data_IF_544655306934
#
_entry.id   IF_544655306934
#
_cell.length_a   1.000
_cell.length_b   1.000
_cell.length_c   1.000
_cell.angle_alpha   90.00
_cell.angle_beta   90.00
_cell.angle_gamma   90.00
#
_symmetry.space_group_name_H-M   'P 1'
#
loop_
_entity.id
_entity.type
_entity.pdbx_description
1 polymer ?
#
# COMPACT_ATOMS: atom_id res chain seq x y z
N UNK A 1 -25.86 15.03 -4.85
CA UNK A 1 -24.25 14.33 -4.81
C UNK A 1 -24.59 14.21 -3.51
N UNK A 2 -24.21 12.89 -3.22
CA UNK A 2 -24.19 11.99 -1.55
C UNK A 2 -23.27 12.83 -0.86
N UNK A 3 -23.53 13.31 0.41
CA UNK A 3 -22.71 13.65 0.82
C UNK A 3 -22.32 13.25 2.53
N UNK A 4 -20.96 12.67 2.40
CA UNK A 4 -20.06 12.09 3.35
C UNK A 4 -20.29 12.54 4.89
N UNK A 5 -21.09 11.24 5.19
CA UNK A 5 -21.25 11.47 6.98
C UNK A 5 -20.29 10.63 7.67
N UNK A 6 -19.23 11.90 8.18
CA UNK A 6 -18.25 11.21 8.98
C UNK A 6 -18.29 10.80 10.58
N UNK A 7 -19.20 10.17 10.72
CA UNK A 7 -19.54 9.55 12.21
C UNK A 7 -18.60 9.22 12.94
N UNK A 8 -18.42 8.88 14.43
CA UNK A 8 -17.29 7.95 15.17
C UNK A 8 -16.90 6.56 14.76
N UNK A 9 -18.26 6.11 14.27
CA UNK A 9 -17.53 4.13 13.95
C UNK A 9 -16.76 4.81 12.43
N UNK A 10 -16.66 5.17 11.39
CA UNK A 10 -15.84 6.02 10.19
C UNK A 10 -14.65 6.18 10.51
N UNK A 11 -14.60 7.35 11.50
CA UNK A 11 -13.17 7.24 11.97
C UNK A 11 -12.50 6.07 12.39
N UNK A 12 -13.31 5.16 13.44
CA UNK A 12 -12.77 4.52 14.29
C UNK A 12 -12.01 3.27 12.68
N UNK A 13 -13.08 2.97 11.85
CA UNK A 13 -12.38 2.16 10.75
C UNK A 13 -11.01 2.70 10.25
N UNK A 14 -11.09 4.22 9.99
CA UNK A 14 -10.13 5.15 9.47
C UNK A 14 -8.64 5.32 10.17
N UNK A 15 -8.66 4.95 11.55
CA UNK A 15 -7.64 5.20 12.43
C UNK A 15 -7.30 3.32 12.07
N UNK A 16 -8.03 2.74 12.65
CA UNK A 16 -7.77 0.70 12.70
C UNK A 16 -6.54 0.83 11.30
N UNK A 17 -7.15 1.42 10.24
CA UNK A 17 -6.73 1.02 9.01
C UNK A 17 -5.18 1.48 9.22
N UNK A 18 -5.26 2.93 9.66
CA UNK A 18 -4.00 3.38 9.93
C UNK A 18 -2.92 2.68 10.90
N UNK A 19 -3.73 2.13 11.72
CA UNK A 19 -3.02 1.23 12.58
C UNK A 19 -2.40 0.38 11.90
N UNK A 20 -2.85 -0.60 10.73
CA UNK A 20 -2.27 -1.32 10.25
C UNK A 20 -0.95 -0.94 9.10
N UNK A 21 -1.57 0.32 8.22
CA UNK A 21 -0.65 1.22 7.80
C UNK A 21 1.09 1.64 8.48
N UNK A 22 0.66 1.79 9.82
CA UNK A 22 1.87 1.78 10.16
C UNK A 22 3.10 0.99 10.34
N UNK A 23 2.55 -0.31 9.95
CA UNK A 23 3.57 -1.70 10.19
C UNK A 23 3.97 -1.62 8.71
N UNK A 24 3.15 -1.53 8.00
CA UNK A 24 2.67 -1.94 6.30
C UNK A 24 4.49 -0.67 5.79
N UNK A 25 3.99 0.50 6.34
CA UNK A 25 4.96 1.66 5.72
C UNK A 25 6.23 1.69 6.51
N UNK A 26 6.29 0.98 7.60
CA UNK A 26 7.62 1.03 8.81
C UNK A 26 8.29 -0.25 8.27
N UNK A 27 7.66 -1.18 7.37
CA UNK A 27 8.28 -2.57 6.91
C UNK A 27 9.59 -2.41 6.60
N UNK A 28 9.86 -1.18 5.29
CA UNK A 28 11.24 -1.06 5.05
C UNK A 28 12.11 -0.76 5.59
N UNK A 29 11.93 0.38 6.79
CA UNK A 29 13.04 -0.06 7.43
C UNK A 29 13.59 -1.03 8.27
N UNK A 30 12.50 -1.49 8.91
CA UNK A 30 12.35 -2.97 9.52
C UNK A 30 13.19 -4.19 8.67
N UNK A 31 12.90 -4.38 7.99
CA UNK A 31 13.36 -5.20 6.74
C UNK A 31 15.33 -4.91 6.48
N UNK A 32 15.40 -3.70 6.58
CA UNK A 32 16.97 -3.36 6.85
C UNK A 32 17.65 -3.52 7.98
N UNK A 33 17.19 -3.29 8.81
CA UNK A 33 17.70 -3.93 10.16
C UNK A 33 17.81 -5.49 10.53
N UNK A 34 16.38 -5.74 10.35
CA UNK A 34 16.38 -7.54 10.20
C UNK A 34 17.50 -8.24 9.24
N UNK A 35 17.71 -7.81 7.68
CA UNK A 35 18.70 -7.99 7.46
C UNK A 35 19.79 -8.22 7.95
N UNK A 36 20.12 -7.21 8.68
CA UNK A 36 21.79 -6.45 9.22
C UNK A 36 22.04 -8.02 10.67
N UNK A 37 20.78 -7.88 11.74
CA UNK A 37 20.67 -8.75 12.60
C UNK A 37 20.88 -10.03 12.10
N UNK A 38 20.67 -10.31 11.12
CA UNK A 38 20.02 -12.35 10.63
C UNK A 38 21.56 -12.18 9.69
N UNK A 39 22.33 -11.53 9.24
CA UNK A 39 23.73 -11.22 8.59
C UNK A 39 22.85 -12.02 7.59
N UNK A 40 22.25 -11.84 6.71
CA UNK A 40 21.52 -12.60 5.25
C UNK A 40 21.87 -11.61 4.61
N UNK A 41 21.84 -12.41 2.96
CA UNK A 41 21.83 -11.79 1.63
C UNK A 41 20.58 -10.53 0.92
N UNK A 42 20.49 -9.96 0.85
CA UNK A 42 19.57 -8.98 -0.36
C UNK A 42 18.23 -9.69 -0.65
N UNK A 43 18.49 -10.78 -1.06
CA UNK A 43 17.61 -11.69 -1.48
C UNK A 43 16.66 -12.57 -0.63
N UNK A 44 17.48 -13.31 0.45
CA UNK A 44 16.78 -13.46 1.18
C UNK A 44 15.66 -12.54 2.44
N UNK A 45 16.51 -11.34 2.91
CA UNK A 45 15.85 -10.53 3.08
C UNK A 45 15.00 -10.05 2.83
N UNK A 46 14.43 -10.16 1.01
CA UNK A 46 13.17 -10.13 0.75
C UNK A 46 12.16 -10.88 0.80
N UNK A 47 12.72 -12.11 0.90
CA UNK A 47 11.57 -12.81 1.15
C UNK A 47 10.97 -12.59 1.71
N UNK A 48 11.08 -12.06 3.53
CA UNK A 48 10.09 -11.48 4.06
C UNK A 48 8.84 -10.85 3.17
N UNK A 49 9.39 -9.69 2.28
CA UNK A 49 8.13 -8.96 1.58
C UNK A 49 7.34 -10.47 0.81
N UNK A 50 7.73 -11.52 0.15
CA UNK A 50 7.06 -12.70 -0.46
C UNK A 50 6.30 -12.84 0.36
N UNK A 51 7.02 -13.39 1.76
CA UNK A 51 5.90 -13.73 2.94
C UNK A 51 4.77 -13.31 3.46
N UNK A 52 5.09 -11.80 3.59
CA UNK A 52 3.87 -10.38 3.08
C UNK A 52 3.06 -10.79 2.36
N UNK A 53 3.48 -10.82 1.06
CA UNK A 53 2.32 -11.29 -0.06
C UNK A 53 1.67 -12.40 0.19
N UNK A 54 2.39 -13.71 0.03
CA UNK A 54 1.75 -15.08 0.82
C UNK A 54 0.83 -14.78 1.82
N UNK A 55 0.62 -14.31 2.91
CA UNK A 55 0.27 -13.36 4.28
C UNK A 55 -1.23 -13.11 3.61
N UNK A 56 -1.00 -12.16 3.06
CA UNK A 56 -2.41 -11.20 2.31
C UNK A 56 -2.86 -11.80 1.54
N UNK A 57 -2.76 -12.65 0.59
CA UNK A 57 -3.15 -13.23 0.22
C UNK A 57 -3.96 -14.76 0.70
N UNK A 58 -3.94 -15.23 1.46
CA UNK A 58 -4.63 -16.04 2.77
C UNK A 58 -5.23 -15.47 3.51
N UNK A 59 -5.19 -14.16 4.16
CA UNK A 59 -6.02 -13.09 4.68
C UNK A 59 -6.97 -12.52 3.97
N UNK A 60 -7.07 -12.31 2.24
CA UNK A 60 -7.76 -12.60 2.05
C UNK A 60 -8.69 -13.26 1.31
N UNK A 61 -8.44 -14.50 1.00
CA UNK A 61 -9.16 -16.03 0.86
C UNK A 61 -10.11 -16.45 2.22
N UNK A 62 -9.00 -16.48 3.31
CA UNK A 62 -10.20 -16.58 4.81
C UNK A 62 -11.20 -15.20 5.14
N UNK A 63 -10.75 -14.02 4.68
CA UNK A 63 -12.34 -12.86 4.82
C UNK A 63 -13.62 -13.91 4.97
N UNK A 64 -13.89 -14.06 3.65
CA UNK A 64 -15.22 -14.31 3.58
C UNK A 64 -16.11 -15.38 4.51
N UNK A 65 -15.01 -16.31 4.87
CA UNK A 65 -15.19 -17.23 5.78
C UNK A 65 -15.55 -16.99 6.96
N UNK A 66 -14.86 -15.90 7.75
CA UNK A 66 -14.26 -15.25 9.00
C UNK A 66 -15.65 -14.46 9.20
N UNK A 67 -15.99 -13.72 8.23
CA UNK A 67 -17.62 -12.89 8.16
C UNK A 67 -18.96 -13.53 8.17
N UNK A 68 -18.42 -14.68 7.93
CA UNK A 68 -20.04 -15.65 7.75
C UNK A 68 -20.16 -16.24 9.18
N UNK A 69 -19.02 -16.25 9.74
CA UNK A 69 -19.05 -16.54 11.21
C UNK A 69 -19.31 -15.75 12.17
N UNK A 70 -18.25 -14.43 12.21
CA UNK A 70 -18.36 -13.51 12.99
C UNK A 70 -18.79 -11.95 12.40
N UNK A 71 -19.10 -11.16 13.55
CA UNK A 71 -19.68 -10.10 12.93
C UNK A 71 -18.12 -9.14 12.90
N UNK A 72 -18.36 -8.14 11.65
CA UNK A 72 -17.55 -7.43 11.15
C UNK A 72 -16.41 -6.42 12.09
N UNK A 73 -17.25 -6.36 12.91
CA UNK A 73 -16.56 -5.71 13.97
C UNK A 73 -15.61 -7.08 14.90
N UNK A 74 -16.07 -7.97 15.00
CA UNK A 74 -15.62 -9.03 15.61
C UNK A 74 -13.98 -9.25 14.47
N UNK A 75 -14.31 -9.50 13.27
CA UNK A 75 -13.34 -9.58 12.47
C UNK A 75 -12.20 -8.25 12.37
N UNK A 76 -12.73 -7.29 12.73
CA UNK A 76 -11.93 -5.92 12.79
C UNK A 76 -10.96 -6.17 13.59
N UNK A 77 -11.26 -6.24 15.12
CA UNK A 77 -10.65 -6.55 16.19
C UNK A 77 -9.87 -7.79 16.32
N UNK A 78 -9.87 -8.93 15.57
CA UNK A 78 -9.74 -10.31 15.35
C UNK A 78 -8.29 -9.77 14.62
N UNK A 79 -8.66 -9.47 12.90
CA UNK A 79 -7.57 -9.15 12.52
C UNK A 79 -6.42 -7.88 12.56
N UNK A 80 -6.68 -7.31 13.44
CA UNK A 80 -5.99 -6.31 14.58
C UNK A 80 -4.96 -6.57 15.59
N UNK A 81 -5.94 -7.64 16.31
CA UNK A 81 -5.28 -8.74 17.32
C UNK A 81 -4.24 -9.82 16.98
N UNK A 82 -4.50 -10.01 15.59
CA UNK A 82 -3.30 -11.19 14.57
C UNK A 82 -2.16 -9.77 14.63
N UNK A 83 -2.31 -8.69 13.92
CA UNK A 83 -1.03 -8.19 13.10
C UNK A 83 -0.76 -7.43 14.76
N UNK A 84 -1.24 -6.96 15.84
CA UNK A 84 -0.47 -6.86 17.38
C UNK A 84 0.10 -8.25 17.85
N UNK A 85 -0.14 -9.25 17.95
CA UNK A 85 0.55 -10.42 18.40
C UNK A 85 1.77 -10.93 17.73
N UNK A 86 1.45 -10.61 16.19
CA UNK A 86 2.73 -10.75 15.01
C UNK A 86 4.19 -9.37 15.59
N UNK A 87 3.62 -8.15 15.56
CA UNK A 87 4.38 -7.17 15.89
C UNK A 87 5.03 -7.34 17.36
N UNK A 88 4.18 -8.17 18.23
CA UNK A 88 4.91 -8.34 19.73
C UNK A 88 5.90 -9.42 19.73
N UNK A 89 5.54 -10.42 18.89
CA UNK A 89 6.33 -11.34 18.46
C UNK A 89 7.71 -10.94 17.98
N UNK A 90 7.88 -10.14 16.93
CA UNK A 90 8.80 -9.60 16.30
C UNK A 90 9.50 -8.59 17.26
N UNK A 91 9.08 -8.00 18.40
CA UNK A 91 9.82 -7.17 18.97
C UNK A 91 10.45 -7.85 20.43
N UNK A 92 9.85 -9.12 20.49
CA UNK A 92 10.23 -9.61 22.06
C UNK A 92 11.09 -10.68 21.32
N UNK A 93 10.85 -11.66 20.71
CA UNK A 93 11.52 -13.26 19.92
C UNK A 93 12.67 -12.55 19.33
N UNK A 94 13.84 -13.26 19.41
CA UNK A 94 15.31 -13.74 18.80
C UNK A 94 14.97 -13.17 16.93
N UNK A 95 15.84 -12.70 15.79
CA UNK A 95 15.52 -12.48 14.89
C UNK A 95 15.93 -13.81 14.27
N UNK A 96 15.23 -14.60 14.45
CA UNK A 96 15.58 -15.85 13.86
C UNK A 96 14.90 -16.24 12.34
N UNK A 97 15.28 -16.77 11.23
CA UNK A 97 14.97 -16.58 9.90
C UNK A 97 13.81 -16.88 10.08
N UNK A 98 13.78 -18.31 9.90
CA UNK A 98 12.41 -18.64 9.82
C UNK A 98 11.18 -18.38 10.03
N UNK A 99 11.34 -18.07 11.82
CA UNK A 99 10.65 -17.42 12.93
C UNK A 99 10.28 -15.92 12.65
N UNK A 100 10.93 -14.96 11.78
CA UNK A 100 10.41 -13.76 11.38
C UNK A 100 9.53 -14.26 9.99
N UNK A 101 9.80 -14.84 9.07
CA UNK A 101 8.86 -15.03 7.51
C UNK A 101 7.79 -15.58 8.41
N UNK A 102 7.37 -16.17 9.56
CA UNK A 102 6.50 -16.54 9.93
C UNK A 102 5.99 -15.64 10.50
N UNK A 103 6.15 -15.05 11.60
CA UNK A 103 5.47 -13.77 11.77
C UNK A 103 5.24 -12.37 10.78
N UNK A 104 6.00 -12.01 10.24
CA UNK A 104 5.57 -11.53 8.60
C UNK A 104 4.42 -11.93 8.11
N UNK A 105 4.67 -13.24 7.99
CA UNK A 105 2.92 -13.75 7.09
C UNK A 105 1.78 -13.65 8.11
N UNK A 106 2.14 -14.33 9.25
CA UNK A 106 0.72 -13.73 10.05
C UNK A 106 0.48 -12.43 10.69
N UNK A 107 1.16 -11.27 10.37
CA UNK A 107 0.77 -9.84 10.46
C UNK A 107 -0.07 -9.38 8.80
N UNK A 108 0.72 -10.18 7.92
CA UNK A 108 -0.19 -9.84 6.46
C UNK A 108 -1.42 -10.29 6.60
N UNK A 109 -1.64 -11.44 6.95
CA UNK A 109 -2.96 -12.18 7.26
C UNK A 109 -4.33 -11.42 7.69
N UNK A 110 -3.51 -10.68 9.15
CA UNK A 110 -4.14 -9.96 10.02
C UNK A 110 -4.71 -8.30 9.20
N UNK A 111 -3.06 -8.32 8.56
CA UNK A 111 -3.49 -6.74 8.16
C UNK A 111 -4.33 -7.05 6.80
N UNK A 112 -4.37 -8.23 6.11
CA UNK A 112 -5.55 -8.03 4.77
C UNK A 112 -7.28 -8.12 5.29
N UNK A 113 -7.24 -9.05 6.67
CA UNK A 113 -8.16 -8.38 7.34
C UNK A 113 -8.69 -7.32 7.71
N UNK A 114 -8.26 -6.33 8.01
CA UNK A 114 -7.93 -4.92 8.13
C UNK A 114 -8.70 -4.60 6.81
N UNK A 115 -7.51 -4.20 6.06
CA UNK A 115 -8.08 -3.64 4.32
C UNK A 115 -9.58 -4.42 4.15
N UNK A 116 -9.69 -5.17 4.38
CA UNK A 116 -11.18 -6.39 3.57
C UNK A 116 -12.41 -5.91 4.57
N UNK A 117 -11.96 -5.64 6.02
CA UNK A 117 -13.37 -5.07 6.31
C UNK A 117 -13.50 -3.57 6.26
N UNK A 118 -12.14 -3.01 6.14
CA UNK A 118 -12.39 -1.13 5.97
C UNK A 118 -12.97 -1.09 4.60
N UNK A 119 -12.70 -1.50 3.60
CA UNK A 119 -13.54 -1.34 1.78
C UNK A 119 -15.45 -1.60 2.19
N UNK A 120 -15.09 -2.71 3.06
CA UNK A 120 -16.87 -3.80 2.61
C UNK A 120 -17.54 -2.82 3.85
N UNK A 121 -17.24 -2.56 4.46
CA UNK A 121 -17.80 -1.58 5.83
C UNK A 121 -18.02 -0.28 5.42
N UNK A 122 -16.99 0.58 5.00
CA UNK A 122 -17.20 1.91 4.59
C UNK A 122 -18.35 2.21 3.36
N UNK A 123 -18.30 1.22 2.13
CA UNK A 123 -18.93 0.97 1.01
C UNK A 123 -20.81 0.49 1.31
N UNK A 124 -20.70 -0.61 2.41
CA UNK A 124 -21.92 -0.20 3.01
C UNK A 124 -22.60 0.73 3.91
N UNK A 125 -21.63 1.79 4.24
CA UNK A 125 -22.45 2.58 5.63
C UNK A 125 -22.67 3.80 4.39
N UNK A 126 -22.02 4.06 3.81
CA UNK A 126 -21.80 5.31 2.92
C UNK A 126 -22.61 5.01 1.50
N UNK A 127 -22.86 3.77 0.98
CA UNK A 127 -23.64 3.62 -0.53
C UNK A 127 -22.59 4.15 -1.23
N UNK A 128 -23.45 5.47 -2.12
CA UNK A 128 -23.14 6.28 -3.15
C UNK A 128 -21.48 6.91 -2.87
N UNK A 129 -21.62 7.25 -1.58
CA UNK A 129 -20.38 7.77 -0.88
C UNK A 129 -19.72 7.19 -0.61
N UNK A 130 -19.55 5.83 -0.57
CA UNK A 130 -18.53 4.40 -0.28
C UNK A 130 -17.02 4.87 -1.15
N UNK A 131 -16.87 5.31 -2.33
CA UNK A 131 -15.73 5.16 -2.70
C UNK A 131 -14.90 6.54 -2.19
N UNK A 132 -16.04 7.96 -2.05
CA UNK A 132 -14.89 8.59 -1.23
C UNK A 132 -14.30 8.05 0.33
N UNK A 133 -15.26 7.52 0.85
CA UNK A 133 -14.62 7.19 2.43
C UNK A 133 -13.78 6.23 2.30
N UNK A 134 -13.51 5.45 1.14
CA UNK A 134 -12.28 4.74 1.30
C UNK A 134 -11.37 5.40 0.77
N UNK A 135 -11.70 6.24 -0.05
CA UNK A 135 -9.90 7.27 -0.20
C UNK A 135 -9.54 8.28 0.61
N UNK A 136 -10.31 8.72 1.54
CA UNK A 136 -10.29 9.19 2.51
C UNK A 136 -9.31 8.53 3.75
N UNK A 137 -10.25 7.11 3.91
CA UNK A 137 -9.42 5.80 4.55
C UNK A 137 -8.04 5.67 4.24
N UNK A 138 -7.80 5.49 3.11
CA UNK A 138 -6.84 5.68 2.63
C UNK A 138 -5.99 6.42 2.60
N UNK A 139 -6.05 7.77 2.60
CA UNK A 139 -5.39 9.06 2.64
C UNK A 139 -4.68 9.05 4.27
N UNK A 140 -5.65 8.74 5.21
CA UNK A 140 -5.27 8.68 6.24
C UNK A 140 -4.60 7.59 6.65
N UNK A 141 -4.42 6.57 6.19
CA UNK A 141 -3.50 5.03 6.20
C UNK A 141 -2.07 5.79 6.13
N UNK A 142 -1.90 6.28 4.56
CA UNK A 142 -0.69 7.22 4.17
C UNK A 142 -0.14 7.71 5.51
N UNK A 143 -1.17 8.80 6.12
CA UNK A 143 -0.73 9.63 7.08
C UNK A 143 -0.26 9.05 8.16
N UNK A 144 -0.58 8.09 8.52
CA UNK A 144 -0.32 6.88 10.00
C UNK A 144 1.03 6.54 9.42
N UNK A 145 1.07 6.44 8.55
CA UNK A 145 1.99 5.22 7.73
C UNK A 145 3.53 5.78 7.58
N UNK A 146 3.52 7.44 7.06
CA UNK A 146 4.22 8.73 7.15
C UNK A 146 5.24 8.34 8.92
N UNK A 147 4.33 8.56 9.98
CA UNK A 147 4.74 8.39 11.03
C UNK A 147 5.94 7.16 11.73
N UNK A 148 5.41 6.08 10.95
CA UNK A 148 6.11 4.78 11.26
C UNK A 148 7.51 4.92 10.86
N UNK A 149 8.02 5.58 9.92
CA UNK A 149 9.33 5.23 9.80
C UNK A 149 10.29 6.91 10.22
N UNK A 150 9.30 7.39 11.11
CA UNK A 150 10.06 8.81 11.43
C UNK A 150 10.24 7.95 13.28
N UNK A 151 8.99 7.44 14.16
CA UNK A 151 9.54 6.53 15.11
C UNK A 151 10.26 5.75 14.92
N UNK A 152 10.49 4.96 13.98
CA UNK A 152 11.89 3.55 13.95
C UNK A 152 13.14 4.60 14.32
N UNK A 153 12.90 5.69 12.92
CA UNK A 153 14.73 6.66 13.23
C UNK A 153 14.55 7.23 14.64
N UNK A 154 13.69 8.11 15.13
CA UNK A 154 14.11 8.20 16.44
C UNK A 154 14.23 7.54 17.44
N UNK A 155 13.63 6.52 17.27
CA UNK A 155 14.06 5.23 18.47
C UNK A 155 15.30 4.75 18.03
N UNK A 156 16.23 4.45 17.10
CA UNK A 156 17.12 4.29 16.82
C UNK A 156 18.15 5.45 17.43
N UNK A 157 17.87 6.78 16.93
CA UNK A 157 18.81 7.49 16.92
C UNK A 157 18.85 8.31 18.93
N UNK A 158 17.74 7.67 19.43
CA UNK A 158 17.72 7.77 21.43
C UNK A 158 18.29 6.77 21.84
N UNK A 159 19.20 5.48 20.90
CA UNK A 159 19.81 4.18 21.32
C UNK A 159 18.54 2.98 21.87
N UNK A 160 17.46 3.26 21.84
CA UNK A 160 15.95 2.55 22.07
C UNK A 160 16.17 1.16 20.93
N UNK A 161 16.44 1.09 20.08
CA UNK A 161 16.57 0.31 18.75
C UNK A 161 15.43 0.37 18.11
N UNK A 162 15.18 -0.39 16.88
CA UNK A 162 14.57 0.09 15.53
C UNK A 162 13.09 -1.05 16.36
N UNK A 163 13.27 -1.99 17.35
CA UNK A 163 12.16 -2.77 18.00
C UNK A 163 11.18 -1.77 18.68
N UNK A 164 11.50 -0.51 19.72
CA UNK A 164 11.04 0.13 20.30
C UNK A 164 9.95 1.06 19.24
N UNK A 165 10.72 1.58 17.86
CA UNK A 165 10.21 2.55 17.19
C UNK A 165 8.75 1.33 16.41
N UNK A 166 8.98 0.44 16.08
CA UNK A 166 7.84 -0.57 15.83
C UNK A 166 6.51 -1.45 16.87
N UNK A 167 7.62 -0.65 18.45
CA UNK A 167 6.24 -1.64 19.34
C UNK A 167 5.49 -0.55 19.87
N UNK A 168 5.77 1.10 19.11
CA UNK A 168 4.52 2.03 19.13
C UNK A 168 3.36 1.47 18.95
N UNK A 169 3.44 0.99 17.49
CA UNK A 169 1.74 0.60 17.08
C UNK A 169 1.35 -0.03 18.43
N UNK A 170 1.87 -1.12 19.48
CA UNK A 170 1.25 -2.07 20.45
C UNK A 170 0.42 -0.58 21.18
N UNK A 171 0.70 0.45 21.84
CA UNK A 171 0.37 1.53 22.87
C UNK A 171 -0.89 1.73 21.83
N UNK A 172 -0.30 2.58 20.29
CA UNK A 172 -1.24 3.36 19.77
C UNK A 172 -2.54 2.33 20.00
N UNK A 173 -2.90 1.22 19.78
CA UNK A 173 -4.07 0.47 19.60
C UNK A 173 -4.59 -0.23 20.42
N UNK A 174 -3.42 -0.44 21.67
CA UNK A 174 -4.57 -0.28 22.62
C UNK A 174 -5.05 0.92 23.53
N UNK A 175 -4.77 2.12 23.07
CA UNK A 175 -5.27 3.12 23.01
C UNK A 175 -6.65 3.23 22.41
N UNK A 176 -6.51 2.65 21.19
CA UNK A 176 -7.78 3.18 20.21
C UNK A 176 -9.10 1.99 20.65
N UNK A 177 -8.34 0.76 21.52
CA UNK A 177 -9.66 -0.47 21.69
C UNK A 177 -9.84 0.05 23.04
N UNK A 178 -9.63 1.08 24.12
CA UNK A 178 -9.95 1.37 25.27
C UNK A 178 -11.20 2.29 24.69
N UNK A 179 -10.46 3.24 23.63
CA UNK A 179 -11.57 4.53 23.16
C UNK A 179 -12.38 3.92 22.75
N UNK A 180 -12.67 3.04 21.95
CA UNK A 180 -13.59 2.07 21.13
C UNK A 180 -14.71 1.45 22.41
N UNK A 181 -13.99 1.01 23.10
CA UNK A 181 -14.69 -0.01 23.81
C UNK A 181 -15.32 1.08 24.94
N UNK A 182 -15.18 2.18 25.46
CA UNK A 182 -15.66 2.93 26.16
C UNK A 182 -16.81 3.90 25.98
N UNK A 183 -16.41 4.38 24.11
CA UNK A 183 -17.38 4.43 23.46
C UNK A 183 -18.78 3.91 22.90
N UNK A 184 -18.52 2.31 22.97
CA UNK A 184 -19.28 1.37 23.10
C UNK A 184 -19.52 1.36 20.77
N UNK A 185 -18.42 1.61 20.47
CA UNK A 185 -18.43 1.55 19.04
C UNK A 185 -17.92 0.13 18.63
N UNK A 186 -19.04 0.15 17.36
CA UNK A 186 -19.32 -1.05 16.86
C UNK A 186 -19.13 -1.09 15.41
N UNK A 187 -18.87 -1.36 14.84
CA UNK A 187 -19.25 -1.32 12.96
C UNK A 187 -20.53 -2.22 12.98
N UNK A 188 -21.38 -1.80 12.34
CA UNK A 188 -22.97 -2.51 11.62
C UNK A 188 -22.49 -3.53 11.59
N UNK A 189 -23.42 -4.42 11.62
CA UNK A 189 -23.87 -5.82 10.93
C UNK A 189 -24.83 -5.47 9.50
N UNK A 190 -23.92 -6.36 8.52
CA UNK A 190 -24.41 -5.64 7.48
C UNK A 190 -25.76 -6.93 7.38
N UNK A 191 -26.72 -6.79 6.77
CA UNK A 191 -27.49 -7.79 6.01
C UNK A 191 -26.86 -8.60 4.98
N UNK A 192 -27.31 -9.79 5.16
CA UNK A 192 -26.64 -10.98 3.98
C UNK A 192 -26.52 -9.82 2.51
N UNK A 193 -26.11 -9.69 2.23
CA UNK A 193 -25.93 -9.13 0.18
C UNK A 193 -26.70 -10.22 -0.41
N UNK A 194 -27.89 -10.43 -0.62
CA UNK A 194 -28.90 -11.07 -1.31
C UNK A 194 -28.27 -10.69 -3.01
N UNK A 195 -27.92 -11.47 -3.62
CA UNK A 195 -27.48 -11.62 -4.70
C UNK A 195 -26.02 -11.97 -5.08
N UNK A 196 -26.04 -13.03 -5.55
CA UNK A 196 -25.00 -13.75 -5.81
C UNK A 196 -25.29 -14.24 -7.43
N UNK A 197 -26.24 -14.18 -7.80
CA UNK A 197 -26.28 -14.59 -9.57
C UNK A 197 -25.88 -13.91 -10.43
N UNK A 198 -24.81 -12.92 -10.71
CA UNK A 198 -24.12 -12.49 -11.59
C UNK A 198 -23.47 -13.37 -12.06
N UNK A 199 -24.25 -13.45 -13.31
CA UNK A 199 -23.57 -14.34 -14.47
C UNK A 199 -21.93 -14.17 -14.51
N UNK A 200 -21.28 -15.28 -14.54
CA UNK A 200 -19.68 -14.96 -14.27
C UNK A 200 -19.13 -15.26 -15.65
N UNK A 201 -19.09 -14.28 -16.40
CA UNK A 201 -18.78 -13.10 -17.83
C UNK A 201 -17.31 -13.19 -17.26
N UNK A 202 -16.37 -13.51 -18.71
CA UNK A 202 -14.78 -13.61 -18.33
C UNK A 202 -14.37 -12.19 -18.51
N UNK A 203 -13.62 -11.65 -17.20
CA UNK A 203 -13.20 -10.18 -17.51
C UNK A 203 -12.80 -9.67 -18.99
N UNK A 204 -12.67 -8.40 -19.33
CA UNK A 204 -12.63 -7.90 -20.68
C UNK A 204 -10.89 -8.31 -21.00
N UNK A 205 -10.31 -8.81 -22.20
CA UNK A 205 -8.94 -8.62 -22.17
C UNK A 205 -8.22 -6.63 -21.81
N UNK A 206 -8.97 -5.62 -22.21
CA UNK A 206 -8.51 -4.57 -21.70
C UNK A 206 -8.12 -4.50 -20.49
N UNK A 207 -8.78 -4.86 -19.20
CA UNK A 207 -8.74 -5.26 -17.71
C UNK A 207 -7.19 -5.81 -17.69
N UNK A 208 -7.17 -7.02 -18.00
CA UNK A 208 -6.34 -7.61 -18.22
C UNK A 208 -4.43 -6.72 -18.35
N UNK A 209 -4.44 -5.88 -19.44
CA UNK A 209 -3.41 -5.15 -19.56
C UNK A 209 -3.72 -3.64 -18.06
N UNK A 210 -4.58 -3.39 -17.63
CA UNK A 210 -4.97 -2.56 -16.19
C UNK A 210 -4.47 -3.08 -15.27
N UNK A 211 -4.85 -4.33 -15.54
CA UNK A 211 -4.18 -5.03 -13.84
C UNK A 211 -2.54 -5.29 -14.08
N UNK A 212 -1.96 -5.82 -15.47
CA UNK A 212 -0.49 -5.81 -15.23
C UNK A 212 -0.04 -4.62 -15.38
N UNK A 213 -0.57 -3.29 -15.64
CA UNK A 213 0.02 -2.06 -14.96
C UNK A 213 -0.13 -2.11 -13.26
N UNK A 214 -1.38 -2.55 -12.98
CA UNK A 214 -1.07 -2.17 -11.95
C UNK A 214 0.00 -3.03 -10.58
N UNK A 215 0.38 -4.14 -10.91
CA UNK A 215 1.72 -5.01 -10.54
C UNK A 215 2.67 -3.81 -10.92
N UNK A 216 3.23 -3.47 -12.00
CA UNK A 216 4.42 -2.66 -12.02
C UNK A 216 4.41 -1.56 -11.39
N UNK A 217 3.16 -0.60 -11.64
CA UNK A 217 3.05 0.60 -10.65
C UNK A 217 3.05 0.06 -9.13
N UNK A 218 2.79 -0.81 -8.61
CA UNK A 218 2.60 -1.61 -7.13
C UNK A 218 3.98 -1.74 -7.32
N UNK A 219 4.94 -2.44 -7.81
CA UNK A 219 6.51 -2.90 -7.87
C UNK A 219 7.26 -1.59 -7.38
N UNK A 220 7.26 -0.09 -8.20
CA UNK A 220 7.88 0.92 -8.17
C UNK A 220 7.39 1.26 -6.90
N UNK A 221 6.34 1.32 -6.16
CA UNK A 221 5.99 2.00 -4.95
C UNK A 221 6.81 0.77 -3.60
N UNK A 222 6.04 -0.10 -3.51
CA UNK A 222 6.63 -1.13 -3.17
C UNK A 222 8.55 -1.15 -3.02
N UNK A 223 9.15 -1.37 -4.29
CA UNK A 223 10.87 -1.65 -4.23
C UNK A 223 11.17 -0.13 -3.44
N UNK A 224 10.68 1.25 -3.90
CA UNK A 224 11.03 2.34 -3.22
C UNK A 224 11.17 2.07 -1.67
N UNK A 225 9.52 1.98 -1.61
CA UNK A 225 9.44 1.79 -0.01
C UNK A 225 10.30 0.93 0.88
N UNK A 226 10.77 -0.20 0.43
CA UNK A 226 11.50 -0.83 1.05
C UNK A 226 13.12 -1.05 1.25
N UNK A 227 13.49 -0.34 -0.09
CA UNK A 227 14.99 -0.49 -0.67
C UNK A 227 15.66 0.60 -0.03
N UNK A 228 14.43 1.52 -0.17
CA UNK A 228 15.41 3.21 -0.05
C UNK A 228 16.51 3.38 1.49
N UNK A 229 16.13 2.57 2.33
CA UNK A 229 16.83 2.78 3.47
C UNK A 229 18.31 2.11 3.58
N UNK A 230 18.25 0.93 2.69
CA UNK A 230 19.34 0.34 2.15
C UNK A 230 20.44 1.09 1.31
N UNK A 231 19.82 1.77 0.24
CA UNK A 231 20.79 2.45 -0.63
C UNK A 231 20.98 3.60 0.25
N UNK A 232 20.19 4.39 1.04
CA UNK A 232 20.81 5.18 1.93
C UNK A 232 22.09 5.45 2.61
N UNK A 233 22.25 4.36 2.93
CA UNK A 233 23.27 3.92 4.16
C UNK A 233 24.37 2.99 3.25
N UNK A 234 24.31 2.43 2.30
CA UNK A 234 25.61 2.15 1.30
C UNK A 234 26.37 3.08 0.86
N UNK A 235 25.02 4.20 0.04
CA UNK A 235 25.44 5.32 -1.08
C UNK A 235 25.89 6.45 -0.44
N UNK A 236 24.48 6.78 0.22
CA UNK A 236 25.35 8.44 1.17
C UNK A 236 25.20 8.41 2.38
N UNK A 237 26.02 6.95 2.80
CA UNK A 237 26.32 6.97 4.15
C UNK A 237 25.78 7.24 5.34
N UNK A 238 24.20 7.25 5.24
CA UNK A 238 22.64 7.64 6.27
C UNK A 238 23.07 6.87 7.26
N UNK A 239 23.49 7.19 8.84
CA UNK A 239 23.28 6.50 9.88
C UNK A 239 21.97 5.93 9.51
N UNK A 240 21.43 4.91 10.23
CA UNK A 240 20.27 3.82 10.66
C UNK A 240 19.55 4.80 10.84
N UNK A 241 19.03 5.45 11.23
CA UNK A 241 18.32 6.13 12.09
C UNK A 241 17.71 7.54 10.92
N UNK A 242 19.09 8.38 10.25
CA UNK A 242 18.59 9.26 9.36
C UNK A 242 17.94 8.22 7.65
N UNK A 243 18.54 6.96 7.70
CA UNK A 243 17.71 6.41 6.58
C UNK A 243 16.46 6.13 6.54
N UNK A 244 16.38 5.20 7.93
CA UNK A 244 14.82 4.82 8.23
C UNK A 244 13.90 6.69 8.19
N UNK A 245 13.94 7.44 8.88
CA UNK A 245 13.54 8.72 8.59
C UNK A 245 13.19 9.25 7.56
N UNK A 246 14.27 9.14 6.72
CA UNK A 246 14.30 9.65 4.92
C UNK A 246 13.52 8.96 4.09
N UNK A 247 12.72 7.88 4.62
CA UNK A 247 11.76 7.00 3.69
C UNK A 247 10.01 7.53 4.07
N UNK A 248 9.80 7.92 5.21
CA UNK A 248 9.07 9.32 5.14
C UNK A 248 9.17 10.12 4.11
N UNK A 249 9.51 10.47 3.50
CA UNK A 249 9.98 11.35 2.40
C UNK A 249 8.73 10.94 0.99
N UNK A 250 9.10 9.50 0.69
CA UNK A 250 8.14 9.25 -0.04
C UNK A 250 6.56 9.27 0.26
N UNK A 251 6.46 9.10 1.63
CA UNK A 251 5.08 8.90 2.08
C UNK A 251 4.73 10.33 2.04
N UNK A 252 4.95 11.39 2.16
CA UNK A 252 4.74 12.86 2.18
C UNK A 252 4.76 13.24 1.33
N UNK A 253 5.64 12.86 -0.02
CA UNK A 253 4.71 13.18 -1.53
C UNK A 253 3.88 12.36 -1.99
N UNK A 254 3.64 11.41 -1.73
CA UNK A 254 2.62 10.47 -1.52
C UNK A 254 1.16 11.25 -0.97
N UNK A 255 1.50 11.46 0.44
CA UNK A 255 0.02 12.19 0.72
C UNK A 255 -0.09 13.42 0.56
N UNK A 256 0.86 14.30 -0.07
CA UNK A 256 0.61 15.54 -0.68
C UNK A 256 -0.23 15.40 -2.31
N UNK A 257 0.79 14.48 -2.77
CA UNK A 257 0.12 13.99 -4.30
C UNK A 257 -1.32 13.71 -4.44
N UNK A 258 -1.67 12.92 -3.34
CA UNK A 258 -3.32 12.09 -3.45
C UNK A 258 -4.12 13.50 -3.26
N UNK A 259 -3.51 14.25 -2.41
CA UNK A 259 -4.62 15.07 -1.77
C UNK A 259 -4.71 16.31 -2.72
N UNK A 260 -4.06 16.79 -3.61
CA UNK A 260 -3.70 17.47 -4.82
C UNK A 260 -4.55 16.66 -5.91
N UNK A 261 -3.72 15.23 -6.02
CA UNK A 261 -4.03 14.45 -7.38
C UNK A 261 -5.38 14.26 -7.73
N UNK A 262 -6.80 14.26 -6.77
CA UNK A 262 -7.80 14.25 -6.87
C UNK A 262 -8.45 15.04 -7.47
N UNK A 263 -7.98 16.15 -7.02
CA UNK A 263 -8.55 17.70 -8.04
C UNK A 263 -8.02 17.58 -9.31
N UNK A 264 -6.70 16.94 -9.48
CA UNK A 264 -6.53 17.11 -10.80
C UNK A 264 -7.15 16.27 -11.60
N UNK A 265 -7.54 15.14 -10.92
CA UNK A 265 -7.94 13.77 -11.85
C UNK A 265 -9.77 14.10 -12.77
N UNK A 266 -10.15 15.37 -11.28
CA UNK A 266 -10.79 15.53 -11.93
C UNK A 266 -11.48 16.56 -13.30
N UNK A 267 -10.07 17.26 -13.68
CA UNK A 267 -10.06 18.26 -14.33
C UNK A 267 -8.96 17.62 -15.75
N UNK A 268 -8.84 16.59 -16.02
CA UNK A 268 -7.79 15.81 -16.99
C UNK A 268 -7.74 14.04 -17.37
N UNK A 269 -8.06 13.85 -18.08
CA UNK A 269 -7.95 12.55 -19.15
C UNK A 269 -7.30 12.13 -18.18
N UNK A 270 -7.85 10.59 -17.62
CA UNK A 270 -7.00 9.93 -16.74
C UNK A 270 -5.51 9.54 -17.37
N UNK A 271 -5.52 8.58 -18.59
CA UNK A 271 -4.23 8.28 -19.27
C UNK A 271 -3.09 9.40 -19.72
N UNK A 272 -3.71 10.36 -20.03
CA UNK A 272 -2.45 11.76 -20.31
C UNK A 272 -2.22 12.53 -18.65
N UNK A 273 -2.99 12.33 -17.92
CA UNK A 273 -2.77 12.16 -16.54
C UNK A 273 -1.65 11.18 -15.26
N UNK A 274 -1.95 9.83 -16.29
CA UNK A 274 -1.14 8.74 -15.68
C UNK A 274 0.59 9.03 -16.32
N UNK A 275 0.81 9.07 -17.28
CA UNK A 275 1.75 9.48 -18.14
C UNK A 275 2.49 10.76 -16.99
N UNK A 276 2.37 11.67 -16.75
CA UNK A 276 2.49 12.66 -16.28
C UNK A 276 2.73 12.45 -14.76
N UNK A 277 1.96 11.43 -14.25
CA UNK A 277 2.62 10.48 -13.01
C UNK A 277 3.77 9.89 -13.13
N UNK A 278 3.99 9.07 -14.20
CA UNK A 278 4.70 8.07 -14.32
C UNK A 278 6.11 9.18 -14.38
N UNK A 279 6.08 10.21 -15.23
CA UNK A 279 7.39 11.42 -15.32
C UNK A 279 7.72 11.94 -14.31
N UNK A 280 6.62 12.27 -13.39
CA UNK A 280 7.24 12.76 -12.47
C UNK A 280 7.55 12.12 -10.94
N UNK A 281 7.46 10.98 -11.52
CA UNK A 281 7.98 9.30 -10.97
C UNK A 281 9.25 9.43 -11.17
N UNK A 282 9.43 9.18 -12.87
CA UNK A 282 10.82 8.93 -13.13
C UNK A 282 11.44 9.84 -12.96
N UNK A 283 11.07 11.07 -12.57
CA UNK A 283 12.39 12.71 -12.61
C UNK A 283 12.73 12.66 -11.35
N UNK A 284 12.05 12.16 -10.00
CA UNK A 284 12.12 12.07 -8.64
C UNK A 284 13.18 10.53 -8.22
N UNK A 285 12.77 9.38 -8.89
CA UNK A 285 13.47 8.51 -8.81
C UNK A 285 14.96 9.21 -9.55
N UNK A 286 14.87 9.48 -10.69
CA UNK A 286 16.69 10.20 -11.03
C UNK A 286 17.14 10.91 -10.30
N UNK A 287 16.24 12.32 -9.72
CA UNK A 287 17.23 13.13 -8.63
C UNK A 287 17.60 12.46 -7.67
N UNK A 288 16.60 10.78 -7.06
CA UNK A 288 17.32 10.49 -5.94
C UNK A 288 18.27 9.27 -6.30
N UNK A 289 18.56 8.75 -7.52
CA UNK A 289 19.13 7.93 -7.68
C UNK A 289 21.19 8.64 -8.14
N UNK A 290 20.97 9.92 -8.34
CA UNK A 290 22.20 10.25 -9.11
C UNK A 290 22.65 11.06 -7.62
N UNK A 291 21.63 11.26 -6.63
CA UNK A 291 22.38 12.09 -5.81
C UNK A 291 23.58 11.62 -4.61
N UNK A 292 24.25 12.45 -4.88
CA UNK A 292 25.92 12.91 -4.27
C UNK A 292 24.96 13.41 -2.61
N UNK A 293 24.16 14.07 -2.09
CA UNK A 293 23.81 14.51 -0.89
C UNK A 293 22.43 14.27 -0.39
N UNK A 294 22.72 14.16 1.13
CA UNK A 294 21.32 13.78 1.04
C UNK A 294 20.23 14.57 1.23
N UNK A 295 20.50 15.75 1.21
CA UNK A 295 18.99 16.85 0.57
C UNK A 295 18.79 16.49 -0.84
N UNK A 296 19.21 15.99 -1.46
CA UNK A 296 18.74 15.45 -3.04
C UNK A 296 18.78 14.32 -2.69
N UNK A 297 19.09 13.05 -2.02
CA UNK A 297 18.08 11.89 -1.96
C UNK A 297 16.71 12.18 -1.56
N UNK A 298 16.54 12.90 -0.50
CA UNK A 298 15.47 13.12 0.21
C UNK A 298 14.15 13.97 -0.68
N UNK A 299 14.72 15.11 -1.60
CA UNK A 299 14.25 15.59 -2.45
C UNK A 299 13.17 14.72 -4.13
N UNK A 300 14.54 13.81 -3.68
CA UNK A 300 14.40 13.31 -5.25
C UNK A 300 13.09 12.07 -4.49
N UNK A 301 13.35 11.62 -3.52
CA UNK A 301 12.03 10.76 -2.95
C UNK A 301 10.54 11.34 -2.86
N UNK A 302 10.87 12.58 -2.10
CA UNK A 302 9.72 13.19 -2.43
C UNK A 302 9.21 13.58 -3.33
N UNK A 303 9.83 13.89 -4.46
CA UNK A 303 9.23 13.99 -5.69
C UNK A 303 8.79 12.64 -6.47
N UNK A 304 9.56 11.69 -6.42
CA UNK A 304 9.50 10.55 -6.78
C UNK A 304 7.46 9.78 -5.78
N UNK A 305 7.48 10.48 -4.94
CA UNK A 305 6.00 9.92 -3.78
C UNK A 305 4.84 10.51 -4.48
N UNK A 306 5.12 12.04 -5.11
CA UNK A 306 4.23 13.01 -5.96
C UNK A 306 3.95 12.31 -7.20
N UNK A 307 4.89 11.49 -7.63
CA UNK A 307 4.11 10.74 -8.81
C UNK A 307 3.28 9.69 -8.56
N UNK A 308 4.13 8.62 -7.73
CA UNK A 308 3.47 7.50 -7.50
C UNK A 308 2.19 7.91 -6.39
N UNK A 309 1.69 8.39 -6.07
CA UNK A 309 0.70 9.03 -5.11
C UNK A 309 -0.85 8.59 -6.56
N UNK A 310 -0.26 8.81 -7.67
CA UNK A 310 -1.50 9.15 -8.84
C UNK A 310 -2.03 7.66 -9.52
N UNK A 311 -0.38 6.48 -9.13
CA UNK A 311 -0.62 5.56 -9.92
C UNK A 311 -2.24 4.78 -10.08
N UNK A 312 -1.81 4.52 -8.27
CA UNK A 312 -3.17 3.06 -7.82
C UNK A 312 -4.24 3.84 -8.12
N UNK A 313 -4.81 5.10 -8.30
CA UNK A 313 -6.38 5.73 -8.15
C UNK A 313 -6.41 6.12 -9.59
N UNK A 314 -5.78 6.20 -10.57
CA UNK A 314 -5.80 6.26 -11.93
C UNK A 314 -5.92 4.70 -12.20
N UNK A 315 -5.11 3.85 -12.37
CA UNK A 315 -5.06 2.73 -13.16
C UNK A 315 -6.54 1.94 -12.72
N UNK A 316 -6.77 1.80 -11.14
CA UNK A 316 -8.03 1.49 -10.43
C UNK A 316 -9.16 1.80 -11.56
N UNK A 317 -9.18 3.59 -11.43
CA UNK A 317 -10.06 4.09 -12.48
C UNK A 317 -10.50 2.83 -14.04
N UNK A 318 -9.45 3.46 -14.30
CA UNK A 318 -9.10 2.65 -15.59
C UNK A 318 -9.76 1.28 -15.64
N UNK A 319 -9.07 0.36 -14.86
CA UNK A 319 -9.77 -0.69 -14.44
C UNK A 319 -11.27 -1.44 -14.29
N UNK A 320 -11.64 -0.16 -13.73
CA UNK A 320 -13.26 -0.40 -13.46
C UNK A 320 -13.92 0.14 -14.75
N UNK A 321 -13.38 1.25 -15.30
CA UNK A 321 -13.99 1.93 -16.54
C UNK A 321 -13.97 0.59 -17.81
N UNK A 322 -12.89 -0.16 -18.06
CA UNK A 322 -13.11 -0.91 -18.88
C UNK A 322 -13.50 -2.47 -18.53
N UNK A 323 -14.32 -2.69 -17.72
CA UNK A 323 -15.25 -3.53 -17.62
C UNK A 323 -16.76 -3.39 -16.57
N UNK A 324 -17.45 -2.87 -17.35
CA UNK A 324 -18.63 -2.22 -17.10
C UNK A 324 -19.62 -3.50 -16.51
N UNK A 325 -20.54 -3.25 -15.21
CA UNK A 325 -21.10 -4.10 -14.84
C UNK A 325 -20.44 -5.19 -14.08
N UNK A 326 -19.11 -5.31 -14.12
CA UNK A 326 -18.69 -5.95 -13.46
C UNK A 326 -17.34 -5.90 -12.20
N UNK A 327 -17.92 -4.35 -11.71
CA UNK A 327 -17.20 -3.39 -11.04
C UNK A 327 -16.62 -4.34 -9.77
N UNK A 328 -17.40 -5.29 -8.97
CA UNK A 328 -16.98 -5.33 -7.46
C UNK A 328 -16.13 -6.53 -7.89
N UNK A 329 -16.09 -7.08 -8.93
CA UNK A 329 -15.08 -8.60 -9.32
C UNK A 329 -13.73 -7.91 -9.82
N UNK A 330 -14.04 -6.67 -10.79
CA UNK A 330 -12.97 -6.60 -11.19
C UNK A 330 -12.00 -5.52 -10.17
N UNK A 331 -12.50 -4.94 -9.07
CA UNK A 331 -12.30 -4.74 -7.64
C UNK A 331 -11.56 -5.78 -7.05
N UNK A 332 -11.98 -6.80 -6.97
CA UNK A 332 -11.83 -8.23 -5.94
C UNK A 332 -10.38 -8.12 -7.05
N UNK A 333 -10.71 -8.54 -8.19
CA UNK A 333 -9.61 -9.52 -8.72
C UNK A 333 -8.09 -8.33 -8.82
N UNK A 334 -8.47 -7.20 -8.37
CA UNK A 334 -7.16 -5.73 -8.48
C UNK A 334 -6.56 -6.08 -7.23
N UNK A 335 -7.09 -6.95 -6.30
CA UNK A 335 -5.78 -7.27 -4.93
C UNK A 335 -5.22 -7.86 -4.92
N UNK A 336 -5.32 -9.34 -5.63
CA UNK A 336 -3.98 -9.71 -6.69
C UNK A 336 -3.24 -9.38 -7.16
N UNK A 337 -3.02 -7.99 -7.63
CA UNK A 337 -1.78 -7.40 -8.59
C UNK A 337 -1.15 -7.10 -7.38
N UNK A 338 -1.28 -6.40 -6.25
CA UNK A 338 -0.91 -5.73 -5.18
C UNK A 338 0.13 -7.04 -4.68
N UNK A 339 -0.57 -7.90 -4.20
CA UNK A 339 -0.06 -9.44 -3.84
C UNK A 339 1.12 -9.88 -4.22
N UNK A 340 0.89 -9.61 -5.78
CA UNK A 340 1.84 -9.99 -6.83
C UNK A 340 3.15 -9.13 -6.73
N UNK A 341 3.14 -7.83 -6.67
CA UNK A 341 3.88 -6.45 -6.43
C UNK A 341 4.56 -6.91 -5.13
N UNK A 342 4.02 -6.96 -4.47
CA UNK A 342 5.26 -6.94 -2.57
C UNK A 342 5.51 -8.34 -2.53
N UNK A 343 5.36 -9.34 -3.36
CA UNK A 343 6.27 -10.45 -3.28
C UNK A 343 7.32 -10.53 -4.63
N UNK A 344 6.89 -9.96 -5.89
CA UNK A 344 7.80 -10.60 -6.79
C UNK A 344 8.99 -8.88 -7.01
N UNK A 345 8.55 -7.50 -6.60
CA UNK A 345 9.03 -6.56 -6.88
C UNK A 345 10.40 -6.47 -6.25
N UNK A 346 10.38 -6.71 -5.12
CA UNK A 346 11.83 -6.88 -3.99
C UNK A 346 12.16 -7.88 -3.77
N UNK A 347 12.02 -8.63 -4.32
CA UNK A 347 12.27 -10.45 -4.63
C UNK A 347 13.18 -10.09 -5.78
N UNK A 348 12.93 -9.91 -7.20
CA UNK A 348 13.29 -9.40 -8.20
C UNK A 348 15.06 -8.52 -7.67
N UNK A 349 14.27 -7.64 -7.16
CA UNK A 349 15.23 -6.38 -6.98
C UNK A 349 16.29 -7.06 -5.94
N UNK A 350 15.90 -8.09 -4.81
CA UNK A 350 16.93 -8.58 -3.48
C UNK A 350 18.01 -8.95 -4.26
N UNK A 351 17.49 -10.43 -5.47
CA UNK A 351 18.03 -11.44 -6.54
C UNK A 351 19.46 -10.50 -7.39
N UNK A 352 19.23 -9.28 -8.15
CA UNK A 352 19.71 -8.14 -8.27
C UNK A 352 20.75 -7.60 -7.34
N UNK A 353 20.06 -7.14 -6.46
CA UNK A 353 21.38 -6.65 -5.75
C UNK A 353 22.19 -7.77 -5.00
N UNK A 354 22.44 -8.89 -4.70
CA UNK A 354 23.30 -9.52 -4.27
C UNK A 354 24.40 -9.94 -5.37
N UNK A 355 23.80 -9.33 -6.87
CA UNK A 355 24.85 -9.38 -7.77
C UNK A 355 25.05 -8.37 -8.16
N UNK A 356 24.61 -7.07 -8.15
CA UNK A 356 25.72 -5.54 -8.82
C UNK A 356 25.18 -4.48 -7.29
N UNK A 357 24.71 -4.90 -6.70
CA UNK A 357 24.74 -4.06 -5.93
C UNK A 357 23.45 -3.51 -5.35
N UNK A 358 23.01 -2.91 -4.46
CA UNK A 358 21.64 -2.20 -4.31
C UNK A 358 21.26 -0.96 -4.97
N UNK A 359 21.63 0.04 -5.58
CA UNK A 359 21.96 1.14 -5.85
C UNK A 359 22.03 0.65 -7.43
N UNK A 360 22.79 0.15 -8.31
CA UNK A 360 22.21 -0.69 -9.04
C UNK A 360 20.97 -1.59 -9.75
N UNK A 361 20.90 -1.68 -8.67
CA UNK A 361 19.52 -3.21 -8.84
C UNK A 361 17.97 -2.06 -8.78
N UNK A 362 18.29 -0.91 -8.14
CA UNK A 362 16.96 0.41 -8.48
C UNK A 362 17.06 0.50 -9.54
N UNK A 363 17.80 0.14 -10.97
CA UNK A 363 17.45 0.64 -11.68
C UNK A 363 16.06 -0.39 -12.89
N UNK A 364 15.61 -1.00 -11.76
CA UNK A 364 14.40 -2.00 -12.23
C UNK A 364 13.49 -0.88 -11.99
N UNK A 365 13.13 0.22 -11.91
CA UNK A 365 12.39 1.05 -10.92
C UNK A 365 12.06 1.89 -12.27
N UNK A 366 12.75 2.07 -13.14
CA UNK A 366 12.80 2.98 -14.59
C UNK A 366 12.48 2.02 -15.73
N UNK A 367 12.72 0.82 -15.49
CA UNK A 367 12.71 -0.26 -16.44
C UNK A 367 10.77 -0.41 -15.76
N UNK A 368 10.47 -0.65 -14.99
CA UNK A 368 9.28 -1.03 -14.45
C UNK A 368 8.61 0.37 -15.06
N UNK A 369 8.46 1.58 -14.97
CA UNK A 369 8.07 2.90 -15.19
C UNK A 369 7.54 2.67 -16.67
N UNK A 370 8.64 2.43 -17.82
CA UNK A 370 8.70 1.95 -19.05
C UNK A 370 7.68 0.95 -19.62
N UNK A 371 7.91 -0.28 -18.62
CA UNK A 371 6.73 -0.94 -19.16
C UNK A 371 5.15 -0.68 -18.53
N UNK A 372 5.09 -0.18 -17.08
CA UNK A 372 3.94 0.60 -17.13
C UNK A 372 2.98 1.41 -18.45
N UNK A 373 4.17 2.71 -18.72
CA UNK A 373 3.65 3.88 -19.73
C UNK A 373 3.60 2.75 -21.08
N UNK A 374 4.31 1.86 -21.91
CA UNK A 374 4.23 1.16 -22.69
C UNK A 374 2.82 0.48 -22.90
N UNK A 375 1.90 -0.32 -21.33
CA UNK A 375 1.47 -0.78 -21.67
C UNK A 375 0.01 0.37 -21.55
N UNK A 376 0.23 1.23 -20.80
CA UNK A 376 -0.74 2.33 -21.23
C UNK A 376 -0.87 2.88 -22.39
N UNK A 377 0.07 2.90 -22.91
CA UNK A 377 -0.10 3.56 -24.42
C UNK A 377 -0.80 2.30 -25.44
N UNK A 378 -0.42 0.56 -25.08
CA UNK A 378 -1.23 -0.22 -25.70
C UNK A 378 -3.06 -0.30 -25.79
N UNK A 379 -2.99 0.11 -23.78
CA UNK A 379 -4.87 0.36 -23.55
C UNK A 379 -5.41 1.43 -24.12
N UNK A 380 -4.51 2.76 -24.41
CA UNK A 380 -4.86 3.69 -24.89
C UNK A 380 -5.07 3.71 -26.47
N UNK A 381 -4.17 3.18 -27.31
CA UNK A 381 -4.56 2.54 -28.58
C UNK A 381 -5.96 2.14 -29.14
N UNK A 382 -5.50 0.65 -28.52
CA UNK A 382 -6.57 -0.12 -28.08
C UNK A 382 -8.20 -0.03 -28.32
N UNK A 383 -8.64 0.97 -26.71
CA UNK A 383 -9.45 2.07 -26.52
C UNK A 383 -9.91 3.14 -27.38
N UNK A 384 -8.59 3.82 -28.30
CA UNK A 384 -9.16 4.85 -28.92
C UNK A 384 -10.51 4.49 -29.55
N UNK A 385 -10.75 3.55 -30.43
CA UNK A 385 -12.05 3.41 -30.89
C UNK A 385 -13.35 3.25 -30.26
N UNK A 386 -13.23 3.10 -28.56
CA UNK A 386 -14.22 2.94 -27.66
C UNK A 386 -13.62 5.01 -26.72
N UNK A 387 -14.60 5.36 -27.20
CA UNK A 387 -14.50 6.97 -26.74
C UNK A 387 -15.26 7.01 -25.10
N UNK A 388 -15.91 6.09 -24.84
CA UNK A 388 -16.69 6.04 -23.62
C UNK A 388 -15.75 5.32 -22.46
N UNK A 389 -14.76 4.82 -22.70
CA UNK A 389 -13.60 4.59 -21.74
C UNK A 389 -13.32 5.47 -20.79
N UNK A 390 -12.59 6.41 -21.37
CA UNK A 390 -11.71 8.06 -20.57
C UNK A 390 -12.73 8.58 -19.97
N UNK A 391 -13.97 8.65 -20.75
CA UNK A 391 -15.35 9.55 -19.52
C UNK A 391 -15.93 8.71 -18.45
N UNK A 392 -15.97 6.92 -18.86
CA UNK A 392 -16.35 6.18 -17.82
C UNK A 392 -15.58 6.36 -16.37
N UNK A 393 -13.79 6.61 -16.92
CA UNK A 393 -12.58 6.64 -15.62
C UNK A 393 -12.86 7.83 -15.12
N UNK A 394 -13.26 8.94 -15.81
CA UNK A 394 -13.65 10.21 -15.16
C UNK A 394 -14.73 10.37 -14.14
N UNK A 395 -15.75 9.13 -14.41
CA UNK A 395 -17.00 9.45 -13.95
C UNK A 395 -16.34 8.72 -12.44
N UNK A 396 -16.06 7.43 -12.30
CA UNK A 396 -15.51 6.83 -11.34
C UNK A 396 -14.38 7.04 -10.44
N UNK A 397 -13.48 8.51 -11.16
CA UNK A 397 -12.63 9.18 -10.30
C UNK A 397 -13.44 10.14 -9.38
N UNK A 398 -14.74 10.51 -10.26
CA UNK A 398 -16.01 11.55 -9.47
C UNK A 398 -16.17 11.03 -8.50
N UNK A 399 -16.80 9.70 -8.42
CA UNK A 399 -17.27 8.97 -7.31
C UNK A 399 -16.65 8.53 -6.33
N UNK A 400 -14.78 8.59 -6.53
CA UNK A 400 -13.88 8.14 -5.62
C UNK A 400 -13.08 9.76 -4.97
N UNK A 401 -13.42 10.63 -5.14
CA UNK A 401 -13.48 12.07 -4.84
C UNK A 401 -14.45 12.58 -4.13
#
# INVERSE_FOLDING_TARGET
VARLRRDPVTWLIYVQLGLYAYFLYGFGPVLSFLRDEQGTSNALASLHSAALAAGAMVGGALFPMATRRYSRSAVMWGSLSLVLTGVLALVVLPPLYPLTLTIIGVIAIGGMGVVSVTVVSLTHMHGLAGPSAISEANAMAVGAGLVAPLAIGLAVNLGLGWRMGTGVLIGLTAIVAVIAWRKGLAIPASAPSADRSQVKQPLPRAYWLTWTILVFTGCIEIVLSLWTAIVLREEISFTPAAASAAVSAILLGMFIGRSFGARLALKHKPIPLFFSALLVSLAGFTVFWTATTGIMAVAGLFIAGLGNAMHYPLVIALALAVAPGQADRAAGVTSYSMGLSFGAGPFVLGLLADSVGAHTALLLVPVFIVIAALLAWWLAVTTATAPKISDRAAEVIEQMT
#
